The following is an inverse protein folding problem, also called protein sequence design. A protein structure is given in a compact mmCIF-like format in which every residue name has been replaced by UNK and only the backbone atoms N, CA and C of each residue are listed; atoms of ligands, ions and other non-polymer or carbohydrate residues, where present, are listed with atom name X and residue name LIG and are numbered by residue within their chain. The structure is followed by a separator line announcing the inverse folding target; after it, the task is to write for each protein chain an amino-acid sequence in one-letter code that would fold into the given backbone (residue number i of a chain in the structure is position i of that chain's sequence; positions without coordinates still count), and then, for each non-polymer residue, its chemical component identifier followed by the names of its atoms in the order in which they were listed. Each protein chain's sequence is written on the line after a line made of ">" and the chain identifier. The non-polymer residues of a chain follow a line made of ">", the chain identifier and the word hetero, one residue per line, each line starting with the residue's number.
data_IF_128508916428
#
_entry.id   IF_128508916428
#
_cell.length_a   1.000
_cell.length_b   1.000
_cell.length_c   1.000
_cell.angle_alpha   90.00
_cell.angle_beta   90.00
_cell.angle_gamma   90.00
#
_symmetry.space_group_name_H-M   'P 1'
#
loop_
_entity.id
_entity.type
_entity.pdbx_description
1 polymer ?
#
# COMPACT_ATOMS: atom_id res chain seq x y z
N UNK A 1 23.61 6.99 -5.14
CA UNK A 1 22.95 6.01 -6.55
C UNK A 1 21.26 5.65 -6.43
N UNK A 2 20.48 5.18 -5.09
CA UNK A 2 19.39 4.75 -5.07
C UNK A 2 18.83 5.75 -5.82
N UNK A 3 18.52 7.35 -4.66
CA UNK A 3 17.87 8.39 -5.88
C UNK A 3 17.69 8.61 -6.69
N UNK A 4 19.06 8.90 -7.38
CA UNK A 4 19.22 9.21 -8.63
C UNK A 4 18.43 7.63 -9.50
N UNK A 5 18.82 6.77 -9.22
CA UNK A 5 18.05 5.70 -10.14
C UNK A 5 16.38 5.97 -10.02
N UNK A 6 15.75 5.57 -8.90
CA UNK A 6 14.65 6.45 -8.58
C UNK A 6 14.09 7.44 -9.42
N UNK A 7 14.72 8.52 -9.49
CA UNK A 7 13.98 9.57 -9.92
C UNK A 7 14.64 8.89 -12.15
N UNK A 8 15.03 8.37 -12.27
CA UNK A 8 15.46 8.29 -13.84
C UNK A 8 14.60 6.88 -14.45
N UNK A 9 14.03 6.25 -13.50
CA UNK A 9 13.32 4.50 -13.76
C UNK A 9 11.61 4.96 -13.45
N UNK A 10 12.11 5.31 -11.86
CA UNK A 10 10.47 4.79 -10.98
C UNK A 10 9.47 5.71 -11.27
N UNK A 11 10.15 7.42 -11.04
CA UNK A 11 9.65 8.43 -11.14
C UNK A 11 8.67 8.86 -12.62
N UNK A 12 9.15 8.36 -13.89
CA UNK A 12 8.52 9.11 -14.95
C UNK A 12 6.96 7.92 -14.84
N UNK A 13 7.30 6.40 -14.57
CA UNK A 13 6.23 5.21 -13.60
C UNK A 13 5.35 5.58 -12.93
N UNK A 14 5.31 6.18 -12.07
CA UNK A 14 4.42 7.02 -10.78
C UNK A 14 3.67 8.26 -11.03
N UNK A 15 4.37 9.43 -11.98
CA UNK A 15 3.87 10.10 -12.91
C UNK A 15 2.89 9.92 -14.08
N UNK A 16 3.11 9.01 -14.96
CA UNK A 16 2.36 8.20 -15.45
C UNK A 16 0.69 7.36 -14.88
N UNK A 17 1.25 6.72 -13.68
CA UNK A 17 -0.03 6.30 -13.06
C UNK A 17 -0.93 7.15 -12.40
N UNK A 18 -0.57 8.03 -11.74
CA UNK A 18 -1.50 9.19 -11.40
C UNK A 18 -1.99 10.17 -12.38
N UNK A 19 -1.39 10.38 -13.53
CA UNK A 19 -2.26 10.50 -14.78
C UNK A 19 -3.18 9.91 -15.23
N UNK A 20 -2.86 8.65 -15.41
CA UNK A 20 -3.73 7.46 -15.56
C UNK A 20 -5.26 7.54 -14.60
N UNK A 21 -4.78 7.86 -13.11
CA UNK A 21 -5.76 7.70 -12.16
C UNK A 21 -6.98 9.39 -12.23
N UNK A 22 -5.89 10.48 -12.45
CA UNK A 22 -7.09 11.62 -12.80
C UNK A 22 -8.15 11.70 -14.32
N UNK A 23 -7.23 11.14 -15.19
CA UNK A 23 -8.36 10.34 -16.45
C UNK A 23 -9.23 9.16 -15.91
N UNK A 24 -9.17 8.29 -15.08
CA UNK A 24 -10.07 7.92 -15.00
C UNK A 24 -11.66 8.40 -14.11
N UNK A 25 -10.78 9.62 -13.20
CA UNK A 25 -11.73 10.23 -12.08
C UNK A 25 -12.45 11.22 -13.48
N UNK A 26 -11.89 11.92 -14.41
CA UNK A 26 -12.62 12.17 -15.78
C UNK A 26 -13.40 11.51 -16.53
N UNK A 27 -13.16 10.64 -16.74
CA UNK A 27 -14.01 9.24 -17.54
C UNK A 27 -15.65 9.80 -16.66
N UNK A 28 -16.48 10.07 -17.18
CA UNK A 28 -17.91 10.04 -16.60
C UNK A 28 -18.26 8.21 -16.34
N UNK A 29 -18.49 7.63 -15.62
CA UNK A 29 -19.10 6.26 -15.46
C UNK A 29 -18.48 5.82 -13.65
N UNK A 30 -17.43 6.25 -13.30
CA UNK A 30 -17.16 5.59 -11.64
C UNK A 30 -17.89 6.15 -10.80
N UNK A 31 -19.33 5.09 -10.32
CA UNK A 31 -20.01 5.95 -9.03
C UNK A 31 -19.25 5.68 -7.43
N UNK A 32 -18.93 6.49 -6.62
CA UNK A 32 -18.42 7.09 -5.75
C UNK A 32 -18.74 5.21 -4.74
N UNK A 33 -19.04 4.76 -5.01
CA UNK A 33 -19.86 3.67 -4.00
C UNK A 33 -19.03 2.17 -4.42
N UNK A 34 -18.44 2.42 -6.25
CA UNK A 34 -17.66 1.02 -6.27
C UNK A 34 -16.44 1.14 -5.58
N UNK A 35 -15.94 -0.05 -5.18
CA UNK A 35 -14.81 0.10 -4.78
C UNK A 35 -13.62 0.31 -5.04
N UNK A 36 -13.67 -0.14 -6.50
CA UNK A 36 -12.26 0.60 -7.09
C UNK A 36 -12.82 1.97 -7.32
N UNK A 37 -13.35 2.42 -7.56
CA UNK A 37 -13.35 4.30 -7.66
C UNK A 37 -13.00 5.00 -5.90
N UNK A 38 -13.20 4.08 -4.95
CA UNK A 38 -12.40 4.27 -3.40
C UNK A 38 -11.19 3.84 -3.50
N UNK A 39 -10.65 2.55 -4.20
CA UNK A 39 -9.07 2.83 -4.36
C UNK A 39 -8.63 3.63 -5.05
N UNK A 40 -8.95 4.31 -6.41
CA UNK A 40 -8.31 5.46 -6.83
C UNK A 40 -8.26 7.03 -5.89
N UNK A 41 -9.74 6.92 -5.31
CA UNK A 41 -9.26 7.93 -4.20
C UNK A 41 -8.67 7.82 -3.49
N UNK A 42 -8.16 7.07 -3.06
CA UNK A 42 -7.32 6.69 -1.90
C UNK A 42 -5.88 6.83 -2.44
N UNK A 43 -5.83 6.40 -3.04
CA UNK A 43 -4.25 6.59 -4.08
C UNK A 43 -4.03 8.43 -4.12
N UNK A 44 -5.08 8.44 -5.34
CA UNK A 44 -5.22 10.05 -5.26
C UNK A 44 -4.69 10.87 -4.06
N UNK A 45 -5.34 10.71 -2.67
CA UNK A 45 -5.54 11.44 -1.73
C UNK A 45 -4.34 11.54 -0.88
N UNK A 46 -2.99 9.72 -1.32
CA UNK A 46 -2.18 9.99 -1.00
C UNK A 46 -1.12 9.93 -1.30
N UNK A 47 -1.24 10.54 -2.63
CA UNK A 47 -0.29 10.81 -3.51
C UNK A 47 1.20 11.62 -2.94
N UNK A 48 1.09 12.53 -2.49
CA UNK A 48 2.34 12.86 -1.62
C UNK A 48 2.98 12.02 -0.57
N UNK A 49 2.40 11.01 0.17
CA UNK A 49 2.89 9.93 0.86
C UNK A 49 3.36 8.99 -0.19
N UNK A 50 2.90 8.74 -0.67
CA UNK A 50 3.32 7.72 -1.81
C UNK A 50 4.70 7.66 -2.43
N UNK A 51 4.51 8.80 -2.82
CA UNK A 51 5.71 9.86 -3.61
C UNK A 51 7.01 9.84 -3.41
N UNK A 52 7.13 9.62 -1.08
CA UNK A 52 8.19 10.13 -0.72
C UNK A 52 9.55 9.00 -0.97
N UNK A 53 9.30 7.45 -1.34
CA UNK A 53 10.57 6.99 -1.32
C UNK A 53 11.21 7.24 -2.86
N UNK A 54 10.93 8.20 -3.64
CA UNK A 54 11.02 9.15 -5.28
C UNK A 54 12.21 9.92 -4.42
N UNK A 55 11.92 10.05 -3.47
CA UNK A 55 13.26 11.40 -2.81
C UNK A 55 14.30 10.96 -1.85
N UNK A 56 13.55 10.26 -0.39
CA UNK A 56 14.05 9.58 0.29
C UNK A 56 14.49 8.24 0.02
N UNK A 57 16.00 8.01 0.01
CA UNK A 57 16.43 6.88 -0.34
C UNK A 57 16.37 5.47 0.93
N UNK A 58 15.68 6.14 2.41
CA UNK A 58 15.63 5.12 2.88
C UNK A 58 14.17 4.28 3.23
N UNK A 59 13.69 5.29 2.75
CA UNK A 59 11.79 4.83 2.78
C UNK A 59 11.95 3.76 1.20
N UNK A 60 11.06 2.39 1.86
CA UNK A 60 11.02 1.22 0.83
C UNK A 60 9.96 2.00 0.07
N UNK A 61 9.93 1.48 -1.68
CA UNK A 61 8.87 1.48 -2.23
C UNK A 61 7.80 0.82 -1.66
N UNK A 62 7.61 -0.39 -0.94
CA UNK A 62 6.53 -1.73 -0.68
C UNK A 62 6.54 -1.36 1.43
N UNK A 63 5.87 -2.31 1.58
CA UNK A 63 5.31 -2.33 2.79
C UNK A 63 5.52 -3.77 3.14
N UNK A 64 6.50 -4.64 1.92
CA UNK A 64 6.46 -6.12 2.31
C UNK A 64 7.27 -6.39 3.92
N UNK A 65 8.28 -5.52 4.08
CA UNK A 65 9.24 -5.80 5.39
C UNK A 65 8.02 -5.75 6.77
N UNK A 66 6.77 -4.79 6.60
CA UNK A 66 6.11 -4.50 7.68
C UNK A 66 5.16 -5.81 7.79
N UNK A 67 4.43 -5.78 6.94
CA UNK A 67 3.73 -7.27 6.35
C UNK A 67 4.13 -8.33 7.17
N UNK A 68 5.57 -8.56 6.62
CA UNK A 68 5.94 -10.22 6.91
C UNK A 68 5.91 -9.87 8.58
N UNK A 69 6.38 -9.11 9.35
CA UNK A 69 6.63 -8.18 11.09
C UNK A 69 5.47 -8.50 11.31
N UNK A 70 4.14 -8.39 10.95
CA UNK A 70 3.01 -8.46 11.49
C UNK A 70 2.52 -9.72 11.16
N UNK A 71 2.48 -10.71 10.27
CA UNK A 71 2.09 -11.67 10.04
C UNK A 71 2.06 -12.67 11.58
N UNK A 72 3.05 -12.69 12.09
CA UNK A 72 3.12 -13.40 13.76
C UNK A 72 1.56 -13.35 14.41
N UNK A 73 1.22 -12.47 14.14
CA UNK A 73 -0.12 -11.88 15.27
C UNK A 73 -1.10 -12.48 14.58
N UNK A 74 -1.55 -12.43 13.38
CA UNK A 74 -2.60 -13.39 13.20
C UNK A 74 -2.39 -15.05 13.12
N UNK A 75 -1.56 -15.09 12.44
CA UNK A 75 -0.76 -16.60 13.14
C UNK A 75 -0.89 -17.06 14.34
N UNK A 76 -0.80 -16.03 15.63
CA UNK A 76 -0.63 -16.60 16.62
C UNK A 76 -1.86 -16.99 17.20
N UNK A 77 -2.95 -15.73 16.76
CA UNK A 77 -4.39 -15.83 17.18
C UNK A 77 -4.87 -17.31 16.61
N UNK A 78 -4.48 -17.42 15.54
CA UNK A 78 -5.39 -18.82 14.78
C UNK A 78 -4.89 -19.91 15.18
N UNK A 79 -3.43 -20.10 15.99
CA UNK A 79 -3.37 -21.23 16.36
C UNK A 79 -3.82 -21.27 17.94
N UNK A 80 -3.95 -20.50 18.58
CA UNK A 80 -4.68 -20.30 19.71
C UNK A 80 -6.03 -20.75 20.08
N UNK A 81 -7.12 -20.91 18.79
CA UNK A 81 -8.23 -21.23 18.32
C UNK A 81 -8.14 -22.72 19.16
N UNK A 82 -6.92 -23.23 18.81
CA UNK A 82 -6.60 -25.03 19.05
C UNK A 82 -6.24 -25.25 20.53
N UNK A 83 -6.22 -23.73 21.35
CA UNK A 83 -5.45 -24.22 22.52
C UNK A 83 -6.46 -24.35 23.56
N UNK A 84 -7.14 -25.54 23.98
CA UNK A 84 -7.86 -25.95 25.03
C UNK A 84 -6.85 -26.63 26.25
N UNK A 85 -6.32 -25.95 26.72
CA UNK A 85 -6.31 -26.15 28.36
C UNK A 85 -7.08 -25.72 29.24
N UNK A 86 -7.25 -26.33 30.35
CA UNK A 86 -8.46 -26.20 31.48
C UNK A 86 -8.09 -24.83 31.91
N UNK A 87 -6.95 -24.05 32.30
CA UNK A 87 -6.45 -22.90 32.62
C UNK A 87 -6.20 -22.09 31.95
N UNK A 88 -6.91 -21.96 30.48
CA UNK A 88 -6.40 -21.08 29.39
C UNK A 88 -5.04 -20.60 28.65
N UNK A 89 -4.90 -20.24 27.41
CA UNK A 89 -3.63 -20.01 27.04
C UNK A 89 -2.97 -18.71 27.54
N UNK A 90 -2.13 -18.84 27.85
CA UNK A 90 -0.91 -17.90 28.45
C UNK A 90 -0.20 -16.55 27.02
#
# INVERSE_FOLDING_TARGET
>A
AKRLHRLTHSKPQVEVFFDWIERQFQRQGLLPSNPFTKALAYARERRLGLEVFLTDPDVPIDTNHLERALRAIPMGRKNWNFCWTELGAR
#
